data_IF_514045690525
#
_entry.id   IF_514045690525
#
_cell.length_a   1.000
_cell.length_b   1.000
_cell.length_c   1.000
_cell.angle_alpha   90.00
_cell.angle_beta   90.00
_cell.angle_gamma   90.00
#
_symmetry.space_group_name_H-M   'P 1'
#
loop_
_entity.id
_entity.type
_entity.pdbx_description
1 polymer ?
#
# COMPACT_ATOMS: atom_id res chain seq x y z
N UNK A 1 -15.51 0.53 -1.41
CA UNK A 1 -14.85 -0.08 -0.14
C UNK A 1 -14.11 0.60 0.52
N UNK A 2 -12.94 1.45 0.61
CA UNK A 2 -12.29 2.34 1.46
C UNK A 2 -13.25 3.89 0.94
N UNK A 3 -13.35 4.28 -0.57
CA UNK A 3 -14.33 5.48 -0.41
C UNK A 3 -15.87 4.95 0.25
N UNK A 4 -16.66 3.88 0.02
CA UNK A 4 -17.99 3.67 0.72
C UNK A 4 -17.59 3.75 2.60
N UNK A 5 -16.86 3.75 3.01
CA UNK A 5 -16.51 3.67 4.30
C UNK A 5 -16.11 5.24 4.79
N UNK A 6 -15.90 5.97 3.73
CA UNK A 6 -15.10 6.87 4.09
C UNK A 6 -13.84 7.33 4.77
N UNK A 7 -13.06 6.30 3.85
CA UNK A 7 -11.62 5.78 4.69
C UNK A 7 -11.24 6.34 3.29
N UNK A 8 -9.90 8.22 3.49
CA UNK A 8 -9.45 8.58 2.41
C UNK A 8 -8.19 7.42 2.28
N UNK A 9 -8.02 7.59 0.88
CA UNK A 9 -6.93 6.92 0.08
C UNK A 9 -6.46 8.07 -0.82
N UNK A 10 -5.10 7.17 -1.25
CA UNK A 10 -4.52 7.91 -2.50
C UNK A 10 -3.95 7.03 -2.85
N UNK A 11 -4.44 6.91 -4.39
CA UNK A 11 -4.01 5.81 -5.49
C UNK A 11 -3.17 6.49 -6.13
N UNK A 12 -1.58 5.32 -6.03
CA UNK A 12 -0.36 5.49 -6.65
C UNK A 12 -0.07 4.00 -7.35
N UNK A 13 0.42 4.19 -8.44
CA UNK A 13 0.55 3.46 -9.49
C UNK A 13 1.62 4.12 -11.06
N UNK A 14 1.57 3.03 -12.04
CA UNK A 14 2.25 3.11 -13.17
C UNK A 14 1.36 3.52 -14.10
N UNK A 15 -0.10 3.41 -13.86
CA UNK A 15 -1.01 3.69 -14.94
C UNK A 15 -1.65 5.14 -14.95
N UNK A 16 -1.59 5.90 -15.48
CA UNK A 16 -2.67 6.74 -15.61
C UNK A 16 -4.77 6.87 -15.44
N UNK A 17 -5.16 7.48 -14.68
CA UNK A 17 -6.29 7.43 -14.97
C UNK A 17 -7.10 7.78 -13.50
N UNK A 18 -8.42 7.78 -13.00
CA UNK A 18 -9.22 7.84 -11.87
C UNK A 18 -9.25 6.75 -11.75
N UNK A 19 -9.57 6.24 -10.21
CA UNK A 19 -10.14 5.31 -9.52
C UNK A 19 -11.12 5.99 -8.63
N UNK A 20 -12.75 5.32 -8.46
CA UNK A 20 -13.27 5.98 -7.19
C UNK A 20 -13.75 7.31 -7.46
N UNK A 21 -13.33 8.14 -8.37
CA UNK A 21 -13.36 9.60 -8.28
C UNK A 21 -12.01 10.29 -7.84
N UNK A 22 -10.91 9.58 -7.51
CA UNK A 22 -9.78 9.68 -7.08
C UNK A 22 -8.46 9.65 -8.20
N UNK A 23 -7.86 11.02 -8.57
CA UNK A 23 -6.59 10.76 -9.79
C UNK A 23 -5.44 9.85 -9.24
N UNK A 24 -4.98 8.82 -10.00
CA UNK A 24 -4.32 7.80 -9.95
C UNK A 24 -2.62 9.08 -9.89
N UNK A 25 -2.17 9.02 -8.98
CA UNK A 25 -0.69 9.80 -8.85
C UNK A 25 0.49 8.50 -9.60
N UNK A 26 1.05 9.13 -10.15
CA UNK A 26 2.17 8.74 -11.16
C UNK A 26 3.66 7.76 -10.32
N UNK A 27 3.56 6.83 -9.75
CA UNK A 27 4.23 5.98 -8.91
C UNK A 27 5.98 6.34 -9.20
N UNK A 28 6.44 6.30 -10.77
CA UNK A 28 7.67 7.00 -10.91
C UNK A 28 8.37 8.20 -10.45
N UNK A 29 7.08 9.35 -10.44
CA UNK A 29 7.25 10.59 -9.80
C UNK A 29 8.00 10.30 -8.71
N UNK A 30 7.33 9.23 -7.55
CA UNK A 30 7.88 9.11 -6.27
C UNK A 30 7.07 10.32 -5.57
N UNK A 31 5.31 10.67 -5.71
CA UNK A 31 5.04 11.71 -5.03
C UNK A 31 5.31 11.76 -3.62
N UNK A 32 5.51 13.18 -2.73
CA UNK A 32 6.07 13.16 -1.59
C UNK A 32 4.48 12.92 -0.85
N UNK A 33 4.07 11.74 -0.17
CA UNK A 33 3.30 12.16 1.05
C UNK A 33 3.51 11.50 2.42
N UNK A 34 3.05 12.56 2.78
CA UNK A 34 3.21 12.70 4.60
C UNK A 34 1.56 11.67 5.17
N UNK A 35 1.77 11.29 6.52
CA UNK A 35 1.14 10.82 6.95
C UNK A 35 0.25 9.52 6.67
N UNK A 36 0.88 9.00 6.08
CA UNK A 36 0.40 7.46 5.30
C UNK A 36 0.19 6.78 6.71
N UNK A 37 -0.89 6.57 7.51
CA UNK A 37 -0.53 5.19 8.58
C UNK A 37 -0.77 3.88 7.47
N UNK A 38 -1.01 3.42 6.55
CA UNK A 38 -0.98 2.35 5.96
C UNK A 38 -0.79 2.55 4.31
N UNK A 39 -0.04 1.33 4.17
CA UNK A 39 0.19 1.02 2.86
C UNK A 39 -0.69 -0.20 2.38
N UNK A 40 -1.22 0.10 1.16
CA UNK A 40 -1.99 -1.50 0.56
C UNK A 40 -1.63 -2.06 -0.47
N UNK A 41 -0.87 -3.21 -0.80
CA UNK A 41 -0.26 -3.44 -1.57
C UNK A 41 -0.77 -4.30 -2.38
N UNK A 42 -0.71 -3.79 -4.01
CA UNK A 42 -1.61 -4.64 -5.42
C UNK A 42 -0.45 -4.78 -6.42
N UNK A 43 0.47 -4.64 -6.15
CA UNK A 43 1.74 -4.74 -7.10
C UNK A 43 2.15 -5.98 -6.62
N UNK A 44 2.04 -7.04 -7.79
CA UNK A 44 2.99 -8.69 -7.43
C UNK A 44 4.56 -8.39 -7.11
N UNK A 45 4.86 -9.19 -6.87
CA UNK A 45 5.69 -9.54 -5.91
C UNK A 45 7.55 -9.20 -7.15
N UNK A 46 7.27 -10.11 -8.10
CA UNK A 46 8.10 -9.30 -9.05
C UNK A 46 8.44 -7.90 -9.44
N UNK A 47 7.51 -7.61 -9.31
CA UNK A 47 7.76 -5.80 -9.72
C UNK A 47 7.46 -4.68 -8.69
N UNK A 48 7.83 -5.52 -6.97
CA UNK A 48 7.83 -4.74 -5.54
C UNK A 48 9.65 -3.80 -5.58
N UNK A 49 10.27 -4.77 -6.40
CA UNK A 49 11.72 -4.53 -5.95
C UNK A 49 12.29 -2.60 -6.15
N UNK A 50 11.89 -2.49 -7.01
CA UNK A 50 12.07 -1.27 -7.92
C UNK A 50 11.55 -0.11 -6.45
N UNK A 51 10.23 -0.77 -5.78
CA UNK A 51 9.76 0.95 -5.16
C UNK A 51 10.14 0.42 -3.74
N UNK A 52 10.54 -0.30 -2.86
CA UNK A 52 11.01 -0.31 -1.22
C UNK A 52 11.51 0.62 -1.25
N UNK A 53 12.23 1.78 -1.43
CA UNK A 53 13.16 2.81 -0.76
C UNK A 53 11.27 3.52 -0.52
N UNK A 54 11.11 3.52 -1.75
CA UNK A 54 9.96 4.73 -2.00
C UNK A 54 8.90 4.24 -0.53
N UNK A 55 8.43 2.51 -0.93
CA UNK A 55 7.86 2.26 -0.06
C UNK A 55 7.82 2.65 1.78
N UNK A 56 9.45 2.00 1.71
CA UNK A 56 9.48 2.56 3.06
C UNK A 56 10.07 3.65 3.16
N UNK A 57 9.93 4.51 2.57
CA UNK A 57 10.48 6.49 2.82
C UNK A 57 9.16 6.67 3.50
N UNK A 58 8.20 6.53 3.17
CA UNK A 58 7.02 6.50 3.52
C UNK A 58 6.61 6.57 4.96
N UNK A 59 7.27 5.91 5.59
CA UNK A 59 7.06 5.23 6.88
C UNK A 59 6.08 4.86 7.42
N UNK A 60 4.88 4.37 6.76
CA UNK A 60 3.79 4.00 6.91
C UNK A 60 3.59 3.15 8.29
N UNK A 61 3.10 3.11 9.57
CA UNK A 61 2.83 2.05 10.66
C UNK A 61 2.61 1.01 10.37
N UNK A 62 1.23 0.41 8.98
CA UNK A 62 1.26 -0.79 8.91
C UNK A 62 1.63 -1.18 6.88
N UNK A 63 1.96 -2.03 6.44
CA UNK A 63 2.14 -2.69 5.00
C UNK A 63 0.95 -3.62 4.85
N UNK A 64 -0.40 -3.50 4.32
CA UNK A 64 -1.19 -4.62 3.92
C UNK A 64 -0.53 -5.46 2.32
N UNK A 65 0.00 -7.11 2.53
CA UNK A 65 0.47 -7.66 1.54
C UNK A 65 -0.93 -8.58 1.18
N UNK A 66 -2.16 -7.64 0.37
CA UNK A 66 -3.10 -8.47 -0.37
C UNK A 66 -2.48 -9.71 -1.28
N UNK A 67 -3.55 -10.54 -1.10
CA UNK A 67 -3.48 -11.55 -1.51
C UNK A 67 -2.46 -11.57 -3.78
N UNK A 68 -1.44 -12.48 -3.65
CA UNK A 68 -0.60 -12.51 -4.66
C UNK A 68 0.31 -11.04 -4.72
N UNK A 69 0.43 -10.78 -3.68
CA UNK A 69 1.30 -9.95 -3.55
C UNK A 69 2.23 -9.71 -2.36
N UNK A 70 2.53 -10.70 -1.88
CA UNK A 70 3.59 -11.82 -0.81
C UNK A 70 4.58 -11.51 -1.22
N UNK A 71 5.63 -10.90 -0.54
CA UNK A 71 7.11 -10.77 -0.57
C UNK A 71 7.98 -10.99 0.67
N UNK A 72 8.52 -11.98 0.52
CA UNK A 72 9.38 -12.19 1.90
C UNK A 72 9.92 -10.93 2.58
N UNK A 73 11.04 -10.47 1.19
CA UNK A 73 12.46 -9.90 1.37
C UNK A 73 11.32 -8.43 1.99
N UNK A 74 10.79 -7.52 1.14
CA UNK A 74 10.08 -6.46 1.66
C UNK A 74 9.60 -6.46 3.02
N UNK A 75 8.73 -7.71 3.60
CA UNK A 75 8.46 -7.83 4.18
C UNK A 75 9.13 -7.62 5.78
N UNK A 76 10.24 -8.37 5.45
CA UNK A 76 11.15 -8.82 6.68
C UNK A 76 12.23 -7.04 6.57
N UNK A 77 12.41 -6.08 5.80
CA UNK A 77 13.48 -4.81 5.76
C UNK A 77 11.97 -4.12 5.93
N UNK A 78 10.18 -3.99 6.28
CA UNK A 78 9.82 -3.62 6.45
C UNK A 78 9.62 -3.75 8.39
N UNK A 79 9.66 -4.76 8.58
CA UNK A 79 9.71 -5.27 10.64
C UNK A 79 10.90 -4.42 10.66
N UNK A 80 11.96 -4.73 10.24
CA UNK A 80 13.23 -4.25 10.46
C UNK A 80 13.46 -2.38 10.55
N UNK A 81 12.37 -2.22 10.28
CA UNK A 81 12.03 -0.60 10.60
C UNK A 81 11.10 -0.45 11.22
N UNK A 82 10.71 -0.88 12.16
CA UNK A 82 9.84 -1.13 12.74
C UNK A 82 7.81 -1.27 12.24
N UNK A 83 8.26 -1.79 11.62
CA UNK A 83 6.34 -1.73 10.56
C UNK A 83 5.82 -2.50 10.61
N UNK A 84 4.20 -2.40 10.63
CA UNK A 84 3.78 -3.63 10.59
C UNK A 84 3.24 -4.25 9.86
N UNK A 85 3.58 -6.04 9.61
CA UNK A 85 3.37 -6.51 8.06
C UNK A 85 2.09 -7.26 8.44
N UNK A 86 1.24 -6.85 7.61
CA UNK A 86 -0.09 -8.03 7.23
C UNK A 86 -0.12 -8.31 6.04
N UNK A 87 -0.07 -10.42 6.04
CA UNK A 87 -0.20 -10.90 5.05
C UNK A 87 -1.85 -11.10 5.20
N UNK A 88 -2.67 -9.80 4.47
CA UNK A 88 -4.10 -10.27 4.64
C UNK A 88 -5.00 -9.95 2.90
N UNK A 89 -6.40 -9.83 3.37
CA UNK A 89 -6.77 -9.21 2.41
C UNK A 89 -7.72 -7.79 2.77
N UNK A 90 -7.37 -6.65 2.11
CA UNK A 90 -7.73 -5.28 2.46
C UNK A 90 -9.11 -5.53 2.47
N UNK A 91 -10.14 -6.16 1.52
CA UNK A 91 -11.35 -6.34 1.60
C UNK A 91 -12.23 -7.13 2.69
N UNK A 92 -11.37 -7.65 3.32
CA UNK A 92 -11.78 -8.88 4.10
C UNK A 92 -11.56 -8.40 5.01
N UNK A 93 -10.51 -7.23 5.61
CA UNK A 93 -10.50 -6.69 7.12
C UNK A 93 -11.31 -5.50 7.04
N UNK A 94 -11.92 -4.89 6.15
CA UNK A 94 -12.81 -4.32 5.83
C UNK A 94 -14.34 -4.26 6.18
N UNK A 95 -14.61 -5.39 5.54
CA UNK A 95 -15.76 -6.46 5.74
C UNK A 95 -15.74 -6.69 7.58
N UNK A 96 -15.06 -7.61 8.01
CA UNK A 96 -14.77 -7.73 9.48
C UNK A 96 -14.74 -7.01 10.33
N UNK A 97 -14.27 -5.66 10.46
CA UNK A 97 -13.80 -4.69 11.30
C UNK A 97 -12.35 -4.94 11.81
N UNK A 98 -11.72 -5.41 11.03
CA UNK A 98 -10.17 -5.74 10.98
C UNK A 98 -9.10 -4.88 10.64
N UNK A 99 -10.06 -3.88 9.49
CA UNK A 99 -9.18 -2.69 9.24
C UNK A 99 -8.86 -1.66 10.02
#
# INVERSE_FOLDING_TARGET
MLKERDIPFIPVGIKTGVTSGEKILNLREKPALTDVHTVTLYVGPQNQTEWYDYILSLKPERIIFNPGTENQELMDLAKERGITVLPACTLVMLSTGQY
#
